data_IF_890530253601
#
_entry.id   IF_890530253601
#
_cell.length_a   1.000
_cell.length_b   1.000
_cell.length_c   1.000
_cell.angle_alpha   90.00
_cell.angle_beta   90.00
_cell.angle_gamma   90.00
#
_symmetry.space_group_name_H-M   'P 1'
#
loop_
_entity.id
_entity.type
_entity.pdbx_description
1 polymer ?
#
# COMPACT_ATOMS: atom_id res chain seq x y z
N UNK A 1 52.49 26.32 9.51
CA UNK A 1 51.80 25.76 7.84
C UNK A 1 51.49 24.46 8.27
N UNK A 2 51.74 23.53 8.95
CA UNK A 2 51.60 21.99 8.86
C UNK A 2 50.24 21.89 9.82
N UNK A 3 49.98 22.43 10.53
CA UNK A 3 49.05 22.17 11.39
C UNK A 3 47.65 22.73 10.77
N UNK A 4 48.17 23.81 10.29
CA UNK A 4 46.69 24.29 9.69
C UNK A 4 46.55 23.64 8.80
N UNK A 5 46.86 23.13 7.88
CA UNK A 5 46.90 22.15 6.94
C UNK A 5 45.95 21.21 7.49
N UNK A 6 46.55 20.55 8.62
CA UNK A 6 45.46 18.93 9.43
C UNK A 6 44.25 19.33 9.41
N UNK A 7 44.11 20.67 10.18
CA UNK A 7 42.90 21.54 10.30
C UNK A 7 42.03 21.29 9.00
N UNK A 8 42.45 21.71 8.53
CA UNK A 8 41.69 21.57 7.41
C UNK A 8 40.96 21.11 6.67
N UNK A 9 42.19 19.40 6.16
CA UNK A 9 41.70 18.69 6.08
C UNK A 9 40.90 17.69 7.02
N UNK A 10 41.00 17.95 8.32
CA UNK A 10 40.06 17.40 8.99
C UNK A 10 38.77 18.09 8.79
N UNK A 11 38.47 19.15 8.60
CA UNK A 11 37.37 19.68 8.52
C UNK A 11 36.67 19.21 7.82
N UNK A 12 37.45 19.11 6.04
CA UNK A 12 36.95 18.58 4.77
C UNK A 12 36.45 17.37 5.19
N UNK A 13 37.03 16.02 5.51
CA UNK A 13 36.49 14.92 5.84
C UNK A 13 35.10 15.14 6.66
N UNK A 14 35.28 15.74 7.30
CA UNK A 14 33.87 16.14 8.43
C UNK A 14 32.72 16.33 7.82
N UNK A 15 32.85 17.43 6.78
CA UNK A 15 31.89 18.05 6.26
C UNK A 15 31.63 16.51 4.98
N UNK A 16 32.70 16.42 4.14
CA UNK A 16 32.08 14.72 3.64
C UNK A 16 31.53 14.15 4.66
N UNK A 17 31.54 13.63 5.45
CA UNK A 17 31.06 12.54 6.45
C UNK A 17 29.27 12.98 6.73
N UNK A 18 29.19 14.36 7.02
CA UNK A 18 27.69 14.77 7.23
C UNK A 18 27.42 14.65 5.56
N UNK A 19 27.91 15.47 4.98
CA UNK A 19 27.18 15.19 3.32
C UNK A 19 26.66 14.32 3.04
N UNK A 20 27.03 13.37 3.18
CA UNK A 20 27.09 11.51 2.70
C UNK A 20 25.85 11.16 3.94
N UNK A 21 25.91 11.79 4.92
CA UNK A 21 24.85 11.36 5.99
C UNK A 21 23.34 11.43 6.11
N UNK A 22 23.40 12.89 5.47
CA UNK A 22 22.47 13.74 5.02
C UNK A 22 21.59 13.51 3.93
N UNK A 23 22.75 12.60 2.85
CA UNK A 23 22.24 12.45 1.41
C UNK A 23 21.37 11.09 1.74
N UNK A 24 22.25 10.45 2.77
CA UNK A 24 21.25 8.91 2.79
C UNK A 24 19.91 9.33 3.43
N UNK A 25 19.51 9.81 4.49
CA UNK A 25 18.88 10.62 5.56
C UNK A 25 17.32 11.11 4.58
N UNK A 26 17.89 11.73 3.58
CA UNK A 26 17.18 12.26 2.46
C UNK A 26 16.73 11.14 1.16
N UNK A 27 17.62 10.20 1.09
CA UNK A 27 17.34 9.00 0.26
C UNK A 27 16.26 8.59 1.03
N UNK A 28 16.55 8.32 2.20
CA UNK A 28 15.47 6.99 3.08
C UNK A 28 14.20 7.46 2.83
N UNK A 29 13.56 9.32 3.64
CA UNK A 29 12.20 10.04 3.26
C UNK A 29 11.64 9.22 2.23
N UNK A 30 12.96 9.43 0.95
CA UNK A 30 11.92 9.47 -0.45
C UNK A 30 11.47 8.45 -1.21
N UNK A 31 12.20 7.14 -0.60
CA UNK A 31 12.22 5.46 -0.22
C UNK A 31 10.34 5.46 0.29
N UNK A 32 10.49 6.23 1.58
CA UNK A 32 9.00 5.75 2.34
C UNK A 32 7.63 6.83 1.08
N UNK A 33 8.50 8.18 1.09
CA UNK A 33 7.34 8.69 0.72
C UNK A 33 6.64 8.25 -1.02
N UNK A 34 7.78 7.45 -1.71
CA UNK A 34 7.64 6.54 -2.90
C UNK A 34 6.57 5.36 -2.16
N UNK A 35 6.80 4.42 -1.03
CA UNK A 35 6.05 3.60 -0.75
C UNK A 35 4.74 4.07 -0.29
N UNK A 36 4.39 5.28 0.39
CA UNK A 36 3.07 5.57 0.51
C UNK A 36 2.80 6.36 -0.81
N UNK A 37 3.38 6.59 -1.79
CA UNK A 37 2.63 7.06 -3.41
C UNK A 37 1.97 5.89 -3.80
N UNK A 38 2.79 4.55 -3.93
CA UNK A 38 2.73 3.36 -4.85
C UNK A 38 1.42 2.93 -3.62
N UNK A 39 1.41 2.99 -2.20
CA UNK A 39 -0.19 2.51 -1.89
C UNK A 39 -0.94 2.84 -2.07
N UNK A 40 -1.17 4.76 -2.18
CA UNK A 40 -2.25 5.70 -2.22
C UNK A 40 -2.89 4.86 -3.80
N UNK A 41 -1.85 4.74 -5.17
CA UNK A 41 -2.01 4.42 -6.25
C UNK A 41 -3.03 3.31 -6.46
N UNK A 42 -2.04 1.75 -5.71
CA UNK A 42 -3.02 0.71 -5.53
C UNK A 42 -4.26 0.93 -4.77
N UNK A 43 -4.52 1.46 -3.90
CA UNK A 43 -5.81 1.68 -3.29
C UNK A 43 -6.63 2.35 -4.29
N UNK A 44 -6.01 3.77 -4.51
CA UNK A 44 -7.03 4.27 -6.10
C UNK A 44 -8.02 2.82 -6.70
N UNK A 45 -6.85 2.30 -7.40
CA UNK A 45 -7.05 0.97 -8.14
C UNK A 45 -8.32 -0.25 -7.91
N UNK A 46 -8.35 -0.01 -6.29
CA UNK A 46 -8.90 -1.45 -5.41
C UNK A 46 -9.85 -0.69 -5.48
N UNK A 47 -10.28 0.41 -5.14
CA UNK A 47 -11.29 0.99 -4.47
C UNK A 47 -12.40 1.87 -5.98
N UNK A 48 -11.07 1.97 -7.38
CA UNK A 48 -12.34 2.28 -8.24
C UNK A 48 -13.30 0.97 -8.60
N UNK A 49 -14.65 1.58 -9.08
CA UNK A 49 -15.56 0.96 -9.65
C UNK A 49 -14.93 -0.14 -10.99
N UNK A 50 -14.41 -0.90 -11.15
CA UNK A 50 -14.48 -1.97 -11.79
C UNK A 50 -15.84 -1.79 -12.83
N UNK A 51 -16.22 -1.40 -13.92
CA UNK A 51 -17.32 -1.19 -14.65
C UNK A 51 -16.71 -2.61 -15.34
N UNK A 52 -16.42 -3.62 -14.36
CA UNK A 52 -16.90 -5.32 -14.90
C UNK A 52 -18.66 -5.32 -14.97
N UNK A 53 -18.93 -5.08 -16.37
CA UNK A 53 -19.97 -5.72 -17.13
C UNK A 53 -19.89 -7.47 -16.78
N UNK A 54 -19.81 -7.52 -15.27
CA UNK A 54 -20.01 -8.98 -15.38
C UNK A 54 -21.27 -9.24 -15.99
N UNK A 55 -21.62 -10.07 -16.31
CA UNK A 55 -23.11 -10.68 -17.28
C UNK A 55 -23.36 -11.03 -15.87
N UNK A 56 -24.54 -10.66 -15.42
CA UNK A 56 -25.31 -11.21 -14.18
C UNK A 56 -26.02 -12.75 -14.48
N UNK A 57 -24.74 -13.66 -15.30
CA UNK A 57 -25.47 -15.00 -15.51
C UNK A 57 -25.36 -15.66 -14.06
N UNK A 58 -26.43 -15.48 -13.49
CA UNK A 58 -26.98 -16.42 -12.54
C UNK A 58 -28.34 -16.31 -12.42
N UNK A 59 -29.26 -16.93 -13.33
CA UNK A 59 -30.49 -17.42 -13.07
C UNK A 59 -30.75 -17.55 -11.57
N UNK A 60 -30.71 -16.70 -10.70
CA UNK A 60 -31.61 -16.82 -8.97
C UNK A 60 -32.62 -16.08 -9.90
N UNK A 61 -33.84 -17.39 -9.95
CA UNK A 61 -35.50 -16.70 -9.82
C UNK A 61 -35.67 -15.52 -8.64
N UNK A 62 -35.79 -14.39 -8.99
CA UNK A 62 -36.30 -13.47 -8.16
C UNK A 62 -37.86 -13.24 -7.86
N UNK A 63 -37.96 -14.16 -7.04
CA UNK A 63 -39.54 -14.36 -6.10
C UNK A 63 -40.15 -12.53 -5.97
N UNK A 64 -39.65 -11.72 -5.64
CA UNK A 64 -39.27 -10.29 -5.00
C UNK A 64 -38.81 -8.56 -5.46
N UNK A 65 -39.84 -7.42 -5.93
CA UNK A 65 -39.08 -6.88 -6.81
C UNK A 65 -38.24 -5.82 -5.67
N UNK A 66 -38.27 -6.04 -4.06
CA UNK A 66 -37.56 -5.31 -3.66
C UNK A 66 -36.14 -5.66 -2.80
N UNK A 67 -35.69 -6.86 -3.62
CA UNK A 67 -34.18 -7.24 -3.32
C UNK A 67 -33.10 -6.26 -4.47
N UNK A 68 -34.00 -5.95 -5.10
CA UNK A 68 -33.19 -5.18 -6.48
C UNK A 68 -32.52 -3.84 -5.86
N UNK A 69 -33.21 -3.16 -4.58
CA UNK A 69 -32.89 -2.05 -4.27
C UNK A 69 -32.20 -2.16 -2.96
N UNK A 70 -31.76 -2.96 -2.74
CA UNK A 70 -31.12 -3.37 -1.55
C UNK A 70 -29.75 -3.91 -2.27
N UNK A 71 -29.89 -4.87 -3.38
CA UNK A 71 -28.35 -5.23 -3.89
C UNK A 71 -27.77 -4.22 -4.55
N UNK A 72 -28.37 -3.08 -4.81
CA UNK A 72 -27.28 -1.88 -4.95
C UNK A 72 -26.88 -0.91 -4.27
N UNK A 73 -26.65 -0.91 -3.05
CA UNK A 73 -26.46 -0.51 -1.98
C UNK A 73 -24.76 -1.08 -1.54
N UNK A 74 -24.82 -2.35 -1.69
CA UNK A 74 -24.14 -2.99 -1.35
C UNK A 74 -22.84 -3.05 -2.30
N UNK A 75 -21.51 -1.87 -1.92
CA UNK A 75 -20.08 -2.25 -2.49
C UNK A 75 -19.87 -3.86 -2.32
N UNK A 76 -19.29 -4.27 -3.11
CA UNK A 76 -19.02 -6.25 -2.37
C UNK A 76 -17.46 -5.77 -2.32
N UNK A 77 -17.25 -5.89 -1.20
CA UNK A 77 -15.64 -5.67 -0.49
C UNK A 77 -14.50 -5.80 -1.53
N UNK A 78 -13.51 -5.46 -1.37
CA UNK A 78 -11.69 -5.58 -2.23
C UNK A 78 -11.93 -7.09 -2.11
N UNK A 79 -12.16 -7.83 -1.01
CA UNK A 79 -11.25 -9.04 -0.64
C UNK A 79 -12.40 -10.23 -1.87
N UNK A 80 -14.07 -9.81 -1.34
CA UNK A 80 -14.52 -10.49 -2.50
C UNK A 80 -14.43 -10.52 -4.09
N UNK A 81 -14.06 -8.89 -4.18
CA UNK A 81 -13.99 -8.46 -5.75
C UNK A 81 -12.31 -8.87 -6.06
N UNK A 82 -11.10 -9.08 -5.95
CA UNK A 82 -9.97 -9.37 -6.07
C UNK A 82 -9.09 -10.80 -5.69
N UNK A 83 -8.73 -11.60 -6.20
CA UNK A 83 -7.95 -12.76 -5.79
C UNK A 83 -6.91 -12.14 -4.77
N UNK A 84 -6.29 -12.62 -3.81
CA UNK A 84 -4.45 -12.34 -3.31
C UNK A 84 -3.64 -12.15 -4.28
N UNK A 85 -3.62 -12.65 -6.02
CA UNK A 85 -2.45 -12.60 -6.42
C UNK A 85 -3.11 -11.24 -7.40
N UNK A 86 -4.40 -10.68 -7.60
CA UNK A 86 -4.80 -9.39 -8.36
C UNK A 86 -4.43 -8.74 -7.33
N UNK A 87 -4.65 -8.49 -5.74
CA UNK A 87 -3.99 -7.39 -5.28
C UNK A 87 -2.51 -7.53 -4.97
N UNK A 88 -1.54 -8.50 -5.68
CA UNK A 88 -0.39 -8.60 -5.06
C UNK A 88 -0.27 -7.77 -6.73
N UNK A 89 -0.45 -8.15 -7.54
CA UNK A 89 0.14 -7.67 -8.88
C UNK A 89 -0.53 -6.11 -9.02
N UNK A 90 -1.68 -5.29 -8.27
CA UNK A 90 -2.04 -4.15 -8.46
C UNK A 90 -1.21 -3.22 -7.49
N UNK A 91 -0.77 -3.86 -6.55
CA UNK A 91 0.38 -3.14 -5.14
C UNK A 91 1.91 -2.82 -5.82
N UNK A 92 2.14 -4.17 -6.84
CA UNK A 92 3.87 -4.30 -8.14
C UNK A 92 3.72 -3.01 -8.93
N UNK A 93 2.30 -3.19 -9.48
CA UNK A 93 2.33 -1.98 -10.88
C UNK A 93 2.31 -0.82 -10.25
N UNK A 94 2.01 -0.03 -8.72
CA UNK A 94 2.02 0.78 -7.69
C UNK A 94 3.36 1.09 -7.49
N UNK A 95 4.46 -0.05 -7.06
CA UNK A 95 5.30 -0.26 -6.96
C UNK A 95 6.42 0.46 -8.15
N UNK A 96 5.90 -0.53 -9.18
CA UNK A 96 7.08 -0.29 -10.41
C UNK A 96 6.75 1.39 -10.98
N UNK A 97 5.46 2.07 -10.68
CA UNK A 97 5.26 3.24 -11.18
C UNK A 97 5.95 4.29 -10.23
N UNK A 98 5.96 4.26 -9.21
CA UNK A 98 7.10 4.89 -8.26
C UNK A 98 8.62 4.83 -8.12
N UNK A 99 9.23 3.62 -8.81
CA UNK A 99 11.07 3.47 -8.74
C UNK A 99 10.85 2.52 -7.87
N UNK A 100 9.82 1.66 -6.88
CA UNK A 100 10.64 0.91 -6.31
C UNK A 100 10.21 -0.75 -6.22
N UNK A 101 10.55 -1.09 -7.90
CA UNK A 101 10.70 -2.14 -8.31
C UNK A 101 11.20 -3.31 -7.98
N UNK A 102 12.50 -3.65 -7.02
CA UNK A 102 13.31 -4.22 -6.67
C UNK A 102 12.92 -4.25 -5.04
N UNK A 103 12.20 -3.43 -4.19
CA UNK A 103 11.69 -3.37 -3.20
C UNK A 103 10.63 -4.57 -2.77
N UNK A 104 11.00 -5.79 -1.78
CA UNK A 104 10.30 -6.86 -1.80
C UNK A 104 9.20 -5.63 -1.04
N UNK A 105 7.81 -6.39 -1.11
CA UNK A 105 6.53 -6.02 -0.20
C UNK A 105 5.89 -7.11 0.42
N UNK A 106 5.34 -7.36 1.43
CA UNK A 106 4.04 -8.00 2.09
C UNK A 106 2.92 -7.05 2.05
N UNK A 107 1.21 -7.16 2.30
CA UNK A 107 0.31 -7.17 2.18
C UNK A 107 -0.67 -7.69 2.91
N UNK A 108 -1.76 -6.85 3.63
CA UNK A 108 -2.57 -7.85 4.35
C UNK A 108 -3.76 -6.60 3.86
N UNK A 109 -5.56 -7.23 2.99
CA UNK A 109 -5.95 -6.21 3.15
C UNK A 109 -7.16 -6.84 4.12
N UNK A 110 -7.60 -6.05 5.09
CA UNK A 110 -8.66 -6.52 6.41
C UNK A 110 -10.19 -5.97 6.47
N UNK A 111 -10.98 -6.24 6.70
CA UNK A 111 -12.10 -5.07 7.16
C UNK A 111 -11.95 -5.06 8.61
N UNK A 112 -12.24 -3.96 9.11
CA UNK A 112 -11.91 -3.34 10.32
C UNK A 112 -13.39 -3.99 11.04
N UNK A 113 -13.79 -5.25 11.39
CA UNK A 113 -14.55 -6.12 12.38
C UNK A 113 -14.13 -7.14 12.93
N UNK A 114 -14.70 -7.29 14.26
CA UNK A 114 -14.66 -8.47 15.23
C UNK A 114 -15.25 -9.92 14.09
N UNK A 115 -14.09 -10.50 13.61
CA UNK A 115 -13.99 -11.41 13.04
C UNK A 115 -13.93 -11.29 11.40
N UNK A 116 -13.55 -9.90 11.16
CA UNK A 116 -13.65 -9.28 9.59
C UNK A 116 -12.96 -10.59 8.54
N UNK A 117 -13.22 -10.83 7.54
CA UNK A 117 -12.81 -11.11 6.32
C UNK A 117 -11.03 -10.42 5.83
N UNK A 118 -10.16 -11.25 5.78
CA UNK A 118 -8.83 -10.96 5.55
C UNK A 118 -8.06 -11.55 4.67
N UNK A 119 -7.53 -11.26 3.20
CA UNK A 119 -6.49 -11.14 2.43
C UNK A 119 -5.02 -10.84 2.35
N UNK A 120 -4.15 -11.89 3.06
CA UNK A 120 -2.70 -11.31 3.51
C UNK A 120 -2.19 -12.20 2.55
N UNK A 121 -0.47 -11.81 2.28
CA UNK A 121 0.47 -12.14 1.21
C UNK A 121 1.19 -13.36 2.43
N UNK A 122 2.00 -14.51 2.32
CA UNK A 122 2.51 -15.57 2.93
C UNK A 122 3.22 -15.12 4.16
N UNK A 123 4.38 -14.19 3.57
CA UNK A 123 5.11 -14.04 5.05
C UNK A 123 4.57 -12.78 5.55
N UNK A 124 3.20 -12.05 5.49
CA UNK A 124 3.14 -10.88 5.86
C UNK A 124 3.44 -10.92 7.57
N UNK A 125 2.63 -12.01 8.35
CA UNK A 125 2.59 -12.05 9.90
C UNK A 125 3.82 -11.61 10.72
N UNK A 126 5.00 -12.72 9.64
CA UNK A 126 6.36 -12.86 9.73
C UNK A 126 7.59 -11.63 9.56
N UNK A 127 6.82 -10.74 8.97
CA UNK A 127 7.28 -9.20 8.69
C UNK A 127 6.33 -7.99 9.28
N UNK A 128 5.25 -8.66 9.64
CA UNK A 128 4.64 -7.54 10.75
C UNK A 128 5.05 -7.78 12.10
N UNK A 129 5.81 -9.01 12.49
CA UNK A 129 6.14 -8.33 14.17
C UNK A 129 7.79 -7.97 14.42
N UNK A 130 8.31 -7.70 13.32
CA UNK A 130 9.46 -7.08 13.21
C UNK A 130 9.78 -5.52 13.39
N UNK A 131 9.82 -4.87 14.40
CA UNK A 131 9.50 -3.26 14.78
C UNK A 131 10.06 -2.76 13.44
N UNK A 132 11.51 -3.38 12.62
CA UNK A 132 12.24 -2.13 11.68
C UNK A 132 11.90 -2.31 10.65
N UNK A 133 10.51 -3.05 10.49
CA UNK A 133 10.21 -2.95 9.07
C UNK A 133 9.41 -1.76 8.97
N UNK A 134 9.15 -1.23 7.74
CA UNK A 134 8.39 -0.07 7.43
C UNK A 134 6.65 -0.65 7.06
N UNK A 135 6.12 -0.06 7.93
CA UNK A 135 4.36 -0.27 7.75
C UNK A 135 4.01 0.79 7.24
N UNK A 136 2.98 0.90 6.94
CA UNK A 136 1.79 1.67 6.20
C UNK A 136 0.49 1.19 6.17
N UNK A 137 -0.37 1.98 6.58
CA UNK A 137 -2.01 1.43 6.69
C UNK A 137 -2.74 2.43 5.78
N UNK A 138 -3.32 2.13 5.40
CA UNK A 138 -4.64 3.52 4.31
C UNK A 138 -5.22 2.59 4.49
N UNK A 139 -6.68 3.16 4.76
CA UNK A 139 -8.06 3.24 4.68
C UNK A 139 -8.84 2.79 3.26
N UNK A 140 -9.67 1.80 2.78
CA UNK A 140 -9.78 1.83 1.39
C UNK A 140 -11.35 2.38 1.04
N UNK A 141 -10.99 4.27 0.88
CA UNK A 141 -11.93 4.72 0.52
C UNK A 141 -12.74 4.85 -0.81
N UNK A 142 -13.88 4.64 -0.79
CA UNK A 142 -14.33 4.90 -2.16
C UNK A 142 -14.34 6.34 -3.00
N UNK A 143 -13.81 6.35 -4.04
CA UNK A 143 -13.65 7.43 -4.97
C UNK A 143 -15.15 9.00 -4.37
N UNK A 144 -14.46 9.89 -3.93
CA UNK A 144 -15.37 11.24 -4.02
C UNK A 144 -16.43 11.46 -5.38
N UNK A 145 -17.18 11.38 -5.04
CA UNK A 145 -18.28 11.48 -6.18
C UNK A 145 -18.53 10.20 -6.93
N UNK A 146 -18.32 8.96 -6.22
CA UNK A 146 -19.26 7.93 -6.61
C UNK A 146 -20.05 7.58 -5.82
N UNK A 147 -20.87 6.67 -5.87
CA UNK A 147 -22.04 6.33 -5.61
C UNK A 147 -22.49 5.64 -4.18
N UNK A 148 -21.41 5.29 -3.50
CA UNK A 148 -20.43 4.85 -2.23
C UNK A 148 -19.80 5.85 -1.82
N UNK A 149 -19.81 7.23 -1.60
CA UNK A 149 -18.87 7.90 -0.74
C UNK A 149 -19.50 7.86 0.40
N UNK A 150 -20.86 7.82 0.63
CA UNK A 150 -21.72 7.54 2.07
C UNK A 150 -20.88 6.04 2.74
N UNK A 151 -20.77 5.37 1.87
CA UNK A 151 -20.60 3.83 2.20
C UNK A 151 -19.39 3.85 2.84
N UNK A 152 -19.19 4.34 4.26
CA UNK A 152 -17.82 3.61 5.04
C UNK A 152 -17.47 2.41 4.66
N UNK A 153 -16.21 2.57 3.74
CA UNK A 153 -15.49 1.42 3.77
C UNK A 153 -14.86 0.63 4.86
N UNK A 154 -15.14 0.02 5.92
CA UNK A 154 -13.96 -0.38 7.12
C UNK A 154 -12.76 -1.14 6.53
N UNK A 155 -12.35 -1.19 5.38
CA UNK A 155 -11.50 -2.01 4.63
C UNK A 155 -10.57 -1.01 4.85
N UNK A 156 -9.19 -2.08 5.23
CA UNK A 156 -7.99 -1.37 5.55
C UNK A 156 -6.82 -2.09 4.51
N UNK A 157 -5.72 -1.65 4.22
CA UNK A 157 -4.53 -1.93 2.96
C UNK A 157 -3.39 -1.64 3.73
N UNK A 158 -2.85 -2.98 4.60
CA UNK A 158 -1.64 -2.56 5.16
C UNK A 158 -0.57 -3.17 4.01
N UNK A 159 0.58 -2.14 3.82
CA UNK A 159 1.58 -2.63 3.13
C UNK A 159 2.66 -2.80 4.14
N UNK A 160 4.24 -3.83 3.82
CA UNK A 160 4.79 -3.77 5.01
C UNK A 160 5.92 -4.23 3.56
N UNK A 161 6.90 -3.02 3.89
CA UNK A 161 8.31 -3.03 3.11
C UNK A 161 9.88 -3.68 4.36
N UNK A 162 10.07 -5.31 3.97
CA UNK A 162 10.93 -5.49 4.86
C UNK A 162 12.07 -4.53 4.77
N UNK A 163 12.60 -4.38 5.91
CA UNK A 163 14.08 -3.65 5.77
C UNK A 163 15.13 -4.31 5.21
N UNK A 164 15.73 -4.03 4.48
CA UNK A 164 16.74 -4.53 3.46
C UNK A 164 18.08 -4.21 4.08
N UNK A 165 19.26 -4.95 5.08
CA UNK A 165 20.66 -4.44 5.27
C UNK A 165 21.66 -4.78 4.06
N UNK A 166 21.16 -3.81 3.26
CA UNK A 166 22.40 -3.53 2.03
C UNK A 166 21.78 -2.70 0.97
N UNK A 167 20.37 -2.26 0.89
CA UNK A 167 19.72 -1.61 -0.05
C UNK A 167 20.33 0.06 0.49
N UNK A 168 20.74 0.21 1.44
CA UNK A 168 20.73 1.45 1.94
C UNK A 168 22.39 1.78 2.07
#
# INVERSE_FOLDING_TARGET
ITILILFSLLGLIFFQYMWIKSAKDIKDKQVEENIVNAQYYAATILTQERNSLMPLSRKSDMLFPGDKLQMQYFKPSVIKRFSKDEIADIIRMGFNKYNLKDYPFEFNVSVNAINGDQVYSDNFYKYYLDSNNLRHVLALEPPSGSSFENLVSEELLSIIVPHQKGLI
#
